data_IF_439076225623
#
_entry.id   IF_439076225623
#
_cell.length_a   1.000
_cell.length_b   1.000
_cell.length_c   1.000
_cell.angle_alpha   90.00
_cell.angle_beta   90.00
_cell.angle_gamma   90.00
#
_symmetry.space_group_name_H-M   'P 1'
#
loop_
_entity.id
_entity.type
_entity.pdbx_description
1 polymer ?
#
# COMPACT_ATOMS: atom_id res chain seq x y z
N UNK A 1 72.44 41.56 -18.26
CA UNK A 1 72.96 41.68 -19.69
C UNK A 1 72.30 40.47 -20.68
N UNK A 2 71.80 40.94 -21.41
CA UNK A 2 71.70 39.89 -22.49
C UNK A 2 72.11 38.41 -22.71
N UNK A 3 71.67 37.28 -23.03
CA UNK A 3 70.27 37.20 -24.63
C UNK A 3 69.47 36.26 -23.80
N UNK A 4 67.85 36.14 -24.08
CA UNK A 4 67.64 36.33 -25.21
C UNK A 4 67.90 34.78 -26.12
N UNK A 5 66.77 34.23 -26.60
CA UNK A 5 65.11 34.39 -27.10
C UNK A 5 64.76 33.31 -27.37
N UNK A 6 63.52 33.33 -27.78
CA UNK A 6 62.96 32.58 -29.01
C UNK A 6 62.71 31.57 -28.83
N UNK A 7 61.43 30.25 -29.25
CA UNK A 7 60.35 30.61 -29.99
C UNK A 7 59.39 29.37 -29.66
N UNK A 8 57.81 30.20 -29.91
CA UNK A 8 57.04 29.51 -30.53
C UNK A 8 56.05 28.02 -30.47
N UNK A 9 54.88 27.99 -30.31
CA UNK A 9 53.67 28.53 -30.73
C UNK A 9 52.78 27.97 -29.78
N UNK A 10 51.45 28.59 -29.90
CA UNK A 10 50.33 28.76 -30.41
C UNK A 10 49.53 27.29 -30.59
N UNK A 11 48.59 27.17 -30.41
CA UNK A 11 47.52 27.76 -30.26
C UNK A 11 46.35 26.84 -30.85
N UNK A 12 44.96 26.90 -30.29
CA UNK A 12 44.08 26.17 -30.92
C UNK A 12 43.51 24.53 -30.27
N UNK A 13 42.60 25.05 -29.26
CA UNK A 13 41.09 24.81 -29.99
C UNK A 13 40.18 25.42 -28.38
N UNK A 14 39.79 26.28 -28.68
CA UNK A 14 38.43 26.69 -28.07
C UNK A 14 37.20 25.79 -28.18
N UNK A 15 35.97 26.02 -27.20
CA UNK A 15 34.86 25.88 -27.72
C UNK A 15 34.09 24.68 -27.32
N UNK A 16 33.22 23.90 -26.14
CA UNK A 16 32.00 24.54 -25.82
C UNK A 16 31.52 22.87 -25.45
N UNK A 17 30.24 22.90 -24.96
CA UNK A 17 29.24 21.89 -24.53
C UNK A 17 29.40 21.09 -24.02
N UNK A 18 28.75 20.33 -22.62
CA UNK A 18 27.49 20.84 -22.05
C UNK A 18 27.84 20.03 -20.97
N UNK A 19 27.36 20.64 -19.68
CA UNK A 19 26.35 19.95 -18.59
C UNK A 19 26.08 18.78 -18.13
N UNK A 20 26.21 18.94 -16.71
CA UNK A 20 25.68 17.48 -15.78
C UNK A 20 26.91 17.48 -15.26
N UNK A 21 26.69 16.71 -13.99
CA UNK A 21 25.58 16.46 -12.98
C UNK A 21 26.92 17.15 -11.46
N UNK A 22 26.41 18.66 -11.13
CA UNK A 22 26.98 18.63 -9.54
C UNK A 22 26.02 17.84 -8.84
N UNK A 23 27.01 17.16 -8.44
CA UNK A 23 26.81 15.38 -7.55
C UNK A 23 26.72 16.23 -5.65
N UNK A 24 25.37 17.11 -5.78
CA UNK A 24 24.97 17.96 -4.65
C UNK A 24 24.29 16.40 -3.62
N UNK A 25 24.31 16.53 -2.40
CA UNK A 25 23.52 16.03 -1.55
C UNK A 25 22.11 16.07 -1.89
N UNK A 26 20.83 14.94 -2.01
CA UNK A 26 19.62 14.60 -1.34
C UNK A 26 19.64 13.85 -0.65
N UNK A 27 19.46 13.53 0.30
CA UNK A 27 18.86 13.66 1.53
C UNK A 27 17.39 13.79 1.16
N UNK A 28 17.22 13.06 0.17
CA UNK A 28 15.37 13.21 0.24
C UNK A 28 14.53 13.55 1.40
N UNK A 29 14.38 14.78 1.43
CA UNK A 29 13.25 15.51 2.12
C UNK A 29 12.41 14.23 3.32
N UNK A 30 12.61 13.53 4.40
CA UNK A 30 11.65 12.97 4.94
C UNK A 30 10.77 13.61 5.46
N UNK A 31 10.04 13.85 4.55
CA UNK A 31 8.08 14.50 5.39
C UNK A 31 7.49 13.54 6.20
N UNK A 32 7.28 13.39 7.01
CA UNK A 32 6.85 12.57 7.40
C UNK A 32 5.19 12.24 6.58
N UNK A 33 5.14 11.11 6.06
CA UNK A 33 3.84 10.61 5.52
C UNK A 33 2.61 10.81 5.72
N UNK A 34 1.89 11.97 5.37
CA UNK A 34 0.65 11.96 6.14
C UNK A 34 -0.65 11.15 5.53
N UNK A 35 -1.66 10.88 6.21
CA UNK A 35 -2.49 10.11 5.97
C UNK A 35 -3.63 10.48 4.86
N UNK A 36 -3.59 11.24 4.37
CA UNK A 36 -3.87 11.47 2.77
C UNK A 36 -3.53 11.23 1.51
N UNK A 37 -1.75 10.96 1.85
CA UNK A 37 -1.00 10.27 0.95
C UNK A 37 -1.29 8.77 0.68
N UNK A 38 -1.85 8.00 1.70
CA UNK A 38 -1.82 6.91 1.66
C UNK A 38 -2.70 6.14 0.37
N UNK A 39 -2.35 5.41 -0.73
CA UNK A 39 -2.97 4.86 -1.73
C UNK A 39 -3.88 3.67 -1.19
N UNK A 40 -5.25 3.47 -0.83
CA UNK A 40 -5.77 2.57 -0.95
C UNK A 40 -6.35 2.15 -1.94
N UNK A 41 -6.15 2.59 -3.16
CA UNK A 41 -6.88 1.64 -4.47
C UNK A 41 -5.43 1.02 -5.08
N UNK A 42 -5.14 -0.64 -4.45
CA UNK A 42 -4.56 -1.28 -4.53
C UNK A 42 -4.58 -2.74 -5.29
N UNK A 43 -3.58 -3.62 -5.88
CA UNK A 43 -3.77 -4.67 -6.10
C UNK A 43 -2.68 -5.13 -5.56
N UNK A 44 -2.67 -6.27 -4.61
CA UNK A 44 -1.73 -6.63 -4.10
C UNK A 44 -1.79 -8.54 -3.72
N UNK A 45 -0.96 -9.32 -3.50
CA UNK A 45 -0.89 -10.74 -2.95
C UNK A 45 -0.90 -10.52 -1.64
N UNK A 46 -2.19 -10.93 -0.88
CA UNK A 46 -1.60 -11.06 0.64
C UNK A 46 -1.59 -12.29 1.52
N UNK A 47 -0.91 -12.52 2.69
CA UNK A 47 -1.15 -13.26 3.63
C UNK A 47 -1.87 -12.50 4.70
N UNK A 48 -3.16 -13.24 5.14
CA UNK A 48 -3.90 -12.97 6.54
C UNK A 48 -3.49 -14.20 8.14
N UNK A 49 -2.96 -13.05 8.70
CA UNK A 49 -2.94 -14.59 9.86
C UNK A 49 -3.58 -13.92 10.93
N UNK A 50 -3.99 -14.98 11.83
CA UNK A 50 -5.26 -14.68 13.13
C UNK A 50 -3.72 -15.36 14.54
N UNK A 51 -3.88 -14.73 15.17
CA UNK A 51 -3.09 -15.03 16.66
C UNK A 51 -1.94 -16.32 16.08
N UNK A 52 -1.25 -15.46 15.37
CA UNK A 52 0.11 -15.62 14.54
C UNK A 52 0.01 -17.16 13.69
N UNK A 53 -1.03 -17.68 13.16
CA UNK A 53 -1.63 -18.81 12.26
C UNK A 53 -1.72 -18.05 10.94
N UNK A 54 -1.06 -18.09 10.28
CA UNK A 54 -1.72 -18.35 8.79
C UNK A 54 -3.27 -18.92 8.26
N UNK A 55 -3.92 -18.01 7.89
CA UNK A 55 -5.36 -18.53 8.02
C UNK A 55 -5.44 -18.49 6.31
N UNK A 56 -4.63 -17.79 6.15
CA UNK A 56 -4.99 -17.02 4.08
C UNK A 56 -4.39 -16.77 3.52
N UNK A 57 -4.24 -17.38 2.24
CA UNK A 57 -3.16 -16.84 1.22
C UNK A 57 -4.36 -15.91 -0.13
N UNK A 58 -3.95 -15.14 -1.00
CA UNK A 58 -4.82 -14.42 -1.97
C UNK A 58 -4.16 -13.30 -2.87
N UNK A 59 -5.29 -12.99 -3.41
CA UNK A 59 -4.91 -11.46 -4.20
C UNK A 59 -6.14 -10.56 -3.70
N UNK A 60 -6.18 -9.57 -3.31
CA UNK A 60 -6.55 -8.31 -2.73
C UNK A 60 -6.71 -7.13 -4.31
N UNK A 61 -7.66 -7.31 -4.04
CA UNK A 61 -8.40 -5.88 -5.05
C UNK A 61 -9.02 -4.49 -4.65
N UNK A 62 -8.56 -3.57 -4.39
CA UNK A 62 -9.61 -2.34 -4.25
C UNK A 62 -9.64 -1.45 -4.76
N UNK A 63 -10.81 -0.84 -4.89
CA UNK A 63 -11.27 0.67 -5.91
C UNK A 63 -11.82 1.58 -5.49
N UNK A 64 -12.17 1.25 -4.39
CA UNK A 64 -13.19 2.63 -3.29
C UNK A 64 -14.35 1.77 -3.30
N UNK A 65 -15.34 1.27 -4.30
CA UNK A 65 -16.83 1.05 -4.24
C UNK A 65 -16.23 -0.25 -3.91
N UNK A 66 -15.11 -1.00 -4.68
CA UNK A 66 -15.18 -2.81 -4.86
C UNK A 66 -14.17 -3.07 -4.25
N UNK A 67 -13.89 -4.18 -3.11
CA UNK A 67 -12.81 -5.16 -2.92
C UNK A 67 -13.49 -6.58 -3.26
N UNK A 68 -12.50 -6.79 -3.24
CA UNK A 68 -12.33 -8.95 -4.34
C UNK A 68 -11.22 -9.36 -3.56
N UNK A 69 -11.32 -10.21 -2.72
CA UNK A 69 -10.07 -11.07 -2.17
C UNK A 69 -10.44 -12.58 -2.78
N UNK A 70 -9.23 -12.69 -3.63
CA UNK A 70 -9.53 -14.16 -4.04
C UNK A 70 -8.61 -15.32 -3.38
N UNK A 71 -8.66 -16.22 -2.73
CA UNK A 71 -7.72 -17.58 -1.61
C UNK A 71 -7.21 -17.88 -3.17
N UNK A 72 -5.77 -18.15 -2.93
CA UNK A 72 -4.54 -18.91 -3.81
C UNK A 72 -4.39 -20.02 -2.95
N UNK A 73 -4.59 -19.95 -1.25
CA UNK A 73 -3.85 -21.16 -0.39
C UNK A 73 -4.82 -20.97 0.76
N UNK A 74 -5.26 -22.08 0.96
CA UNK A 74 -4.74 -23.62 1.04
C UNK A 74 -5.67 -24.45 -0.44
N UNK A 75 -4.79 -24.63 -1.28
CA UNK A 75 -5.63 -25.64 -2.45
C UNK A 75 -6.92 -26.31 -2.35
N UNK A 76 -7.28 -26.79 -1.14
CA UNK A 76 -8.52 -26.69 -0.51
C UNK A 76 -9.94 -26.10 -0.99
N UNK A 77 -9.50 -25.16 -0.57
CA UNK A 77 -10.72 -23.58 -0.87
C UNK A 77 -9.78 -22.04 -1.93
N UNK A 78 -8.66 -22.63 -2.37
CA UNK A 78 -8.35 -22.39 -3.89
C UNK A 78 -9.12 -21.29 -4.67
N UNK A 79 -9.33 -20.35 -5.10
CA UNK A 79 -11.19 -19.84 -5.82
C UNK A 79 -11.93 -19.21 -5.42
N UNK A 80 -11.83 -19.74 -3.70
CA UNK A 80 -13.33 -18.99 -2.90
C UNK A 80 -12.65 -17.44 -3.06
N UNK A 81 -13.65 -16.65 -3.01
CA UNK A 81 -13.51 -15.27 -3.74
C UNK A 81 -14.76 -14.86 -3.07
N UNK A 82 -14.48 -13.64 -2.46
CA UNK A 82 -15.00 -12.76 -1.49
C UNK A 82 -15.21 -11.31 -1.82
N UNK A 83 -16.19 -10.92 -1.98
CA UNK A 83 -16.47 -9.66 -3.34
C UNK A 83 -17.50 -8.41 -2.14
N UNK A 84 -17.15 -7.52 -1.80
CA UNK A 84 -17.91 -6.29 -1.70
C UNK A 84 -17.63 -5.22 -2.47
N UNK A 85 -19.26 -5.01 -3.16
CA UNK A 85 -20.00 -3.63 -3.73
C UNK A 85 -20.29 -2.83 -2.86
N UNK A 86 -19.97 -1.73 -2.31
CA UNK A 86 -20.53 -0.98 -1.30
C UNK A 86 -21.33 -1.40 -0.30
N UNK A 87 -20.71 -2.59 0.07
CA UNK A 87 -21.75 -3.11 1.24
C UNK A 87 -22.62 -4.35 1.17
N UNK A 88 -22.51 -4.51 -0.21
CA UNK A 88 -23.07 -5.71 -0.72
C UNK A 88 -22.26 -6.65 -0.83
N UNK A 89 -22.08 -8.17 0.05
CA UNK A 89 -20.88 -9.18 -0.32
C UNK A 89 -21.75 -10.15 -0.81
N UNK A 90 -20.78 -10.79 -2.00
CA UNK A 90 -20.87 -11.68 -2.96
C UNK A 90 -19.87 -12.62 -2.44
N UNK A 91 -20.19 -14.03 -2.27
CA UNK A 91 -19.08 -15.09 -2.08
C UNK A 91 -19.73 -16.23 -3.11
N UNK A 92 -18.06 -16.45 -3.58
CA UNK A 92 -18.36 -17.85 -4.87
C UNK A 92 -16.86 -18.67 -4.92
N UNK A 93 -17.54 -19.26 -4.96
CA UNK A 93 -16.38 -20.96 -5.92
C UNK A 93 -16.38 -21.22 -6.74
N UNK A 94 -15.57 -21.19 -7.76
CA UNK A 94 -15.56 -21.49 -8.82
C UNK A 94 -16.80 -20.72 -9.67
N UNK A 95 -17.54 -21.64 -10.33
CA UNK A 95 -19.15 -21.26 -11.30
C UNK A 95 -20.77 -21.16 -9.98
N UNK A 96 -20.20 -21.45 -8.76
CA UNK A 96 -21.11 -21.45 -7.63
C UNK A 96 -20.69 -20.04 -6.61
N UNK A 97 -22.11 -19.19 -6.80
CA UNK A 97 -22.14 -18.17 -6.10
C UNK A 97 -23.39 -17.69 -5.24
N UNK A 98 -23.22 -17.26 -4.20
CA UNK A 98 -24.02 -16.68 -3.54
C UNK A 98 -24.16 -15.26 -3.29
N UNK A 99 -25.19 -14.65 -4.09
CA UNK A 99 -25.38 -13.38 -3.97
C UNK A 99 -26.79 -12.59 -2.90
N UNK A 100 -26.16 -11.53 -2.72
CA UNK A 100 -27.46 -10.68 -1.96
C UNK A 100 -27.44 -10.58 0.24
N UNK A 101 -28.95 -10.42 -0.20
CA UNK A 101 -29.07 -10.40 1.81
C UNK A 101 -28.96 -11.26 2.53
N UNK A 102 -28.49 -12.42 2.28
CA UNK A 102 -28.10 -13.91 2.17
C UNK A 102 -26.89 -14.14 2.50
N UNK A 103 -25.77 -13.68 1.93
CA UNK A 103 -24.34 -13.55 1.96
C UNK A 103 -24.05 -12.57 2.65
N UNK A 104 -24.01 -12.72 4.14
CA UNK A 104 -24.01 -12.29 5.35
C UNK A 104 -22.13 -12.79 6.05
N UNK A 105 -21.26 -12.17 5.80
CA UNK A 105 -20.19 -12.40 6.24
C UNK A 105 -20.52 -12.27 7.43
N UNK A 106 -19.80 -12.20 8.80
CA UNK A 106 -19.60 -12.22 10.32
C UNK A 106 -19.57 -11.05 10.32
N UNK A 107 -19.57 -10.29 11.16
CA UNK A 107 -19.55 -8.52 11.02
C UNK A 107 -17.99 -8.67 11.88
N UNK A 108 -17.67 -9.52 12.50
CA UNK A 108 -16.09 -9.93 12.70
C UNK A 108 -15.34 -10.55 11.76
N UNK A 109 -15.65 -11.17 10.89
CA UNK A 109 -14.91 -11.58 9.96
C UNK A 109 -13.39 -10.79 9.81
N UNK A 110 -12.55 -11.58 9.19
CA UNK A 110 -11.35 -10.66 9.05
C UNK A 110 -11.87 -10.16 7.97
N UNK A 111 -12.56 -10.82 6.53
CA UNK A 111 -12.70 -9.68 5.37
C UNK A 111 -13.73 -8.67 5.71
N UNK A 112 -14.73 -8.60 6.23
CA UNK A 112 -15.83 -7.66 7.07
C UNK A 112 -14.76 -6.50 7.83
N UNK A 113 -13.63 -6.77 7.81
CA UNK A 113 -12.71 -5.76 9.39
C UNK A 113 -12.11 -4.99 8.26
N UNK A 114 -11.10 -6.25 7.18
CA UNK A 114 -10.34 -5.53 6.55
C UNK A 114 -10.88 -4.12 5.71
N UNK A 115 -12.53 -4.88 4.83
CA UNK A 115 -12.95 -3.92 4.31
C UNK A 115 -13.22 -2.27 4.40
N UNK A 116 -14.09 -2.79 6.07
CA UNK A 116 -14.47 -2.23 7.13
C UNK A 116 -13.06 -0.61 7.17
N UNK A 117 -11.89 -0.93 7.70
CA UNK A 117 -10.52 -0.50 7.33
C UNK A 117 -10.83 -0.03 6.35
N UNK A 118 -10.65 -0.29 4.89
CA UNK A 118 -10.35 0.47 3.71
C UNK A 118 -11.31 1.11 3.37
N UNK A 119 -12.26 1.12 3.44
CA UNK A 119 -13.56 2.25 3.34
C UNK A 119 -13.43 3.05 4.32
N UNK A 120 -12.83 3.13 5.50
CA UNK A 120 -13.14 4.19 6.75
C UNK A 120 -11.61 4.85 6.71
N UNK A 121 -10.61 4.31 6.38
CA UNK A 121 -9.31 5.05 6.17
C UNK A 121 -9.64 6.15 4.48
N UNK A 122 -10.00 5.45 3.95
CA UNK A 122 -10.10 6.13 2.74
C UNK A 122 -11.18 7.36 2.86
N UNK A 123 -12.28 7.04 3.24
CA UNK A 123 -13.40 8.16 3.04
C UNK A 123 -12.79 9.10 4.19
N UNK A 124 -12.51 8.72 5.49
CA UNK A 124 -11.97 10.06 6.47
C UNK A 124 -10.49 10.20 7.24
N UNK A 125 -9.81 9.78 5.97
CA UNK A 125 -7.99 9.81 6.36
C UNK A 125 -8.05 11.05 7.40
N UNK A 126 -8.25 12.14 7.49
CA UNK A 126 -7.98 13.11 8.43
C UNK A 126 -8.46 12.37 9.96
N UNK A 127 -9.25 11.42 9.95
CA UNK A 127 -9.20 10.65 11.46
C UNK A 127 -7.90 10.19 12.29
N UNK A 128 -6.95 9.66 10.95
CA UNK A 128 -6.33 8.79 11.25
C UNK A 128 -5.36 9.47 11.95
N UNK A 129 -4.48 9.08 12.85
CA UNK A 129 -3.23 9.17 13.74
C UNK A 129 -2.12 9.03 13.24
N UNK A 130 -1.27 9.93 12.90
CA UNK A 130 -0.16 9.12 12.45
C UNK A 130 0.74 8.48 13.64
N UNK A 131 1.20 7.46 13.89
CA UNK A 131 2.33 7.14 15.02
C UNK A 131 3.38 7.02 14.49
N UNK A 132 4.30 7.91 14.02
CA UNK A 132 5.50 7.83 12.79
C UNK A 132 5.81 6.11 12.24
N UNK A 133 6.82 6.19 11.69
CA UNK A 133 7.30 5.22 10.73
C UNK A 133 6.47 4.75 10.37
N UNK A 134 5.44 5.59 9.29
CA UNK A 134 4.63 5.68 8.37
C UNK A 134 3.76 4.34 9.04
N UNK A 135 3.21 4.17 10.11
CA UNK A 135 2.29 3.57 11.03
C UNK A 135 0.84 4.87 11.12
N UNK A 136 -0.20 4.49 10.97
CA UNK A 136 -1.51 5.36 11.49
C UNK A 136 -2.35 4.03 11.96
N UNK A 137 -2.83 4.89 13.40
CA UNK A 137 -3.69 4.07 13.86
C UNK A 137 -5.00 4.99 13.72
N UNK A 138 -6.52 3.98 13.98
CA UNK A 138 -7.65 4.55 13.69
C UNK A 138 -8.39 3.54 14.50
N UNK A 139 -9.78 4.53 14.57
CA UNK A 139 -10.77 3.72 15.57
C UNK A 139 -12.12 4.09 14.62
N UNK A 140 -12.74 2.53 14.31
CA UNK A 140 -14.10 2.19 13.43
C UNK A 140 -15.10 2.93 14.58
N UNK A 141 -16.32 3.34 14.35
CA UNK A 141 -17.30 3.30 15.15
C UNK A 141 -17.58 1.49 15.96
N UNK A 142 -17.97 1.23 17.15
CA UNK A 142 -18.18 0.05 18.17
C UNK A 142 -16.47 -0.13 18.87
N UNK A 143 -15.95 0.60 18.61
CA UNK A 143 -14.39 0.84 19.05
C UNK A 143 -13.18 -0.46 18.88
N UNK A 144 -13.77 -0.79 17.59
CA UNK A 144 -12.45 -1.57 16.57
C UNK A 144 -11.95 -0.75 16.13
N UNK A 145 -10.00 -1.02 16.91
CA UNK A 145 -9.31 -0.38 16.17
C UNK A 145 -8.09 -1.31 15.55
N UNK A 146 -7.54 -0.26 14.54
CA UNK A 146 -6.62 -0.95 13.44
C UNK A 146 -4.97 0.33 12.91
N UNK A 147 -4.46 -0.59 12.99
CA UNK A 147 -3.51 0.11 12.39
C UNK A 147 -3.04 -0.22 10.76
N UNK A 148 -3.00 0.74 10.11
CA UNK A 148 -2.34 0.80 8.66
C UNK A 148 -1.06 1.32 8.41
N UNK A 149 -0.11 0.24 8.05
CA UNK A 149 1.66 0.52 7.82
C UNK A 149 1.44 1.18 6.15
N UNK A 150 1.99 2.01 5.82
CA UNK A 150 2.28 2.25 4.48
C UNK A 150 4.17 2.85 4.03
N UNK A 151 4.35 2.63 3.31
CA UNK A 151 5.72 2.64 2.92
C UNK A 151 5.77 3.54 1.68
N UNK A 152 6.90 4.01 1.07
CA UNK A 152 7.26 4.00 -0.36
C UNK A 152 6.26 5.17 -1.13
N UNK A 153 5.78 6.33 -0.93
CA UNK A 153 5.02 7.14 -1.64
C UNK A 153 3.46 6.72 -1.04
N UNK A 154 3.40 6.22 0.21
CA UNK A 154 2.02 5.97 0.42
C UNK A 154 1.14 4.49 0.51
N UNK A 155 2.06 3.62 -0.26
CA UNK A 155 1.43 2.12 -0.78
C UNK A 155 1.15 1.71 0.90
N UNK A 156 0.67 0.50 1.27
CA UNK A 156 0.06 0.08 2.37
C UNK A 156 0.64 -1.09 1.93
N UNK A 157 1.82 -1.56 3.03
CA UNK A 157 2.49 -2.92 3.47
C UNK A 157 1.34 -3.67 4.06
N UNK A 158 1.34 -3.17 5.14
CA UNK A 158 0.23 -4.21 6.19
C UNK A 158 -0.91 -3.26 6.89
N UNK A 159 -1.73 -4.29 7.02
CA UNK A 159 -3.42 -3.45 8.05
C UNK A 159 -3.24 -4.32 8.85
N UNK A 160 -3.22 -4.02 10.37
CA UNK A 160 -3.83 -5.15 11.73
C UNK A 160 -4.95 -4.59 12.15
N UNK A 161 -6.15 -5.17 12.64
CA UNK A 161 -7.76 -4.86 12.71
C UNK A 161 -7.62 -6.06 13.70
N UNK A 162 -7.94 -5.84 15.26
CA UNK A 162 -8.57 -6.94 16.28
C UNK A 162 -7.36 -8.06 15.96
N UNK A 163 -7.55 -8.97 16.07
CA UNK A 163 -6.64 -10.35 15.96
C UNK A 163 -5.86 -10.45 14.71
N UNK A 164 -6.63 -9.46 13.68
CA UNK A 164 -6.29 -10.01 11.84
C UNK A 164 -4.95 -9.28 11.84
N UNK A 165 -3.56 -9.93 11.23
CA UNK A 165 -2.37 -9.27 10.10
C UNK A 165 -2.55 -9.58 9.18
N UNK A 166 -3.33 -8.75 8.15
CA UNK A 166 -3.26 -8.49 6.84
C UNK A 166 -1.69 -8.13 6.22
N UNK A 167 -1.22 -8.50 5.61
CA UNK A 167 0.24 -7.83 4.85
C UNK A 167 0.16 -8.06 3.33
N UNK A 168 0.63 -6.76 2.39
CA UNK A 168 1.09 -7.15 1.23
C UNK A 168 2.24 -7.71 0.67
N UNK A 169 2.09 -8.85 0.06
CA UNK A 169 3.84 -9.42 -0.24
C UNK A 169 4.33 -9.12 -1.74
#
# INVERSE_FOLDING_TARGET
MKKAMQAFLCSGLVLFVALFAVGCQLSGNGGSLKAEQIVFDMECQISVSASEKEVACGTLKNSGTETVFTLTSPETAKGLCYQDINGTVKISLNDLSIDGVEALLPEYSWFSQLVSVLRYAKEQPQLLESQGNGQFSGSMEQGVSFVVTARNKGTVESITVDQYHIKCL
#
